data_IF_529093255184
#
_entry.id   IF_529093255184
#
_cell.length_a   1.000
_cell.length_b   1.000
_cell.length_c   1.000
_cell.angle_alpha   90.00
_cell.angle_beta   90.00
_cell.angle_gamma   90.00
#
_symmetry.space_group_name_H-M   'P 1'
#
loop_
_entity.id
_entity.type
_entity.pdbx_description
1 polymer ?
#
# COMPACT_ATOMS: atom_id res chain seq x y z
N UNK A 1 8.51 8.19 -29.03
CA UNK A 1 8.01 8.28 -27.19
C UNK A 1 6.96 7.25 -26.99
N UNK A 2 7.20 6.53 -26.44
CA UNK A 2 5.89 5.21 -26.41
C UNK A 2 4.73 5.63 -25.40
N UNK A 3 3.59 5.11 -25.91
CA UNK A 3 2.36 5.64 -25.67
C UNK A 3 1.93 4.43 -24.51
N UNK A 4 1.55 4.56 -23.21
CA UNK A 4 1.23 3.86 -22.56
C UNK A 4 -0.55 4.26 -22.14
N UNK A 5 -1.86 3.34 -22.64
CA UNK A 5 -2.89 3.17 -21.51
C UNK A 5 -3.05 2.48 -20.70
N UNK A 6 -3.33 3.27 -19.62
CA UNK A 6 -3.08 2.96 -18.14
C UNK A 6 -4.52 2.98 -17.56
N UNK A 7 -5.09 1.31 -17.35
CA UNK A 7 -6.35 1.52 -16.90
C UNK A 7 -6.41 1.29 -15.08
N UNK A 8 -7.25 2.25 -14.67
CA UNK A 8 -7.19 2.48 -13.25
C UNK A 8 -8.43 1.83 -12.02
N UNK A 9 -8.76 1.66 -11.37
CA UNK A 9 -10.30 1.27 -10.76
C UNK A 9 -10.60 2.44 -10.38
N UNK A 10 -9.65 3.15 -9.97
CA UNK A 10 -10.38 5.15 -9.27
C UNK A 10 -8.94 5.53 -9.45
N UNK A 11 -9.70 7.37 -9.84
CA UNK A 11 -8.59 8.00 -9.80
C UNK A 11 -7.52 8.41 -8.70
N UNK A 12 -6.01 8.60 -8.90
CA UNK A 12 -5.01 8.38 -8.12
C UNK A 12 -4.41 9.47 -7.40
N UNK A 13 -5.75 10.23 -7.62
CA UNK A 13 -5.18 11.93 -7.02
C UNK A 13 -6.94 12.38 -6.22
N UNK A 14 -6.75 12.90 -4.67
CA UNK A 14 -5.76 13.07 -4.13
C UNK A 14 -4.83 11.94 -3.25
N UNK A 15 -3.70 11.71 -3.21
CA UNK A 15 -3.17 10.68 -2.87
C UNK A 15 -3.04 10.22 -1.18
N UNK A 16 -4.14 9.36 -1.30
CA UNK A 16 -4.26 9.61 0.52
C UNK A 16 -5.04 8.49 1.07
N UNK A 17 -4.53 7.55 0.08
CA UNK A 17 -4.50 6.00 0.97
C UNK A 17 -3.45 5.36 -0.32
N UNK A 18 -2.65 4.49 0.71
CA UNK A 18 -1.67 3.47 -0.05
C UNK A 18 -1.46 3.47 -1.57
N UNK A 19 -2.25 2.85 -2.01
CA UNK A 19 -2.58 2.66 -3.52
C UNK A 19 -2.39 3.71 -4.17
N UNK A 20 -3.21 4.96 -3.77
CA UNK A 20 -3.28 6.11 -4.54
C UNK A 20 -2.29 6.66 -4.26
N UNK A 21 -0.90 6.58 -3.39
CA UNK A 21 0.17 6.98 -3.64
C UNK A 21 0.85 6.26 -4.42
N UNK A 22 0.92 4.92 -4.83
CA UNK A 22 1.58 4.42 -5.64
C UNK A 22 1.48 4.49 -6.59
N UNK A 23 -0.01 4.74 -7.29
CA UNK A 23 -0.49 5.02 -9.03
C UNK A 23 -0.29 6.16 -8.95
N UNK A 24 -0.17 7.60 -8.02
CA UNK A 24 0.15 8.72 -8.46
C UNK A 24 1.81 8.59 -8.90
N UNK A 25 2.16 8.53 -7.97
CA UNK A 25 4.12 8.63 -8.08
C UNK A 25 4.35 7.42 -8.93
N UNK A 26 3.96 6.79 -9.49
CA UNK A 26 4.57 5.53 -11.06
C UNK A 26 3.85 6.75 -11.78
N UNK A 27 2.85 7.15 -11.98
CA UNK A 27 2.18 7.94 -13.29
C UNK A 27 3.37 9.07 -13.39
N UNK A 28 3.69 9.59 -12.44
CA UNK A 28 4.87 10.65 -12.41
C UNK A 28 5.83 10.34 -12.76
N UNK A 29 6.34 9.08 -12.57
CA UNK A 29 7.39 8.68 -13.31
C UNK A 29 7.62 8.25 -14.77
N UNK A 30 5.99 7.53 -14.97
CA UNK A 30 5.94 7.19 -16.49
C UNK A 30 5.85 8.59 -17.67
N UNK A 31 5.32 9.31 -17.45
CA UNK A 31 4.80 10.79 -17.75
C UNK A 31 6.75 11.68 -18.17
N UNK A 32 7.78 11.16 -17.78
CA UNK A 32 8.62 11.39 -17.63
C UNK A 32 9.21 10.86 -19.25
N UNK A 33 9.06 9.75 -19.71
CA UNK A 33 9.56 9.13 -20.89
C UNK A 33 8.43 8.35 -21.71
N UNK A 34 7.00 8.31 -21.23
CA UNK A 34 6.35 8.28 -22.27
C UNK A 34 4.97 9.24 -22.34
N UNK A 35 4.12 8.63 -23.37
CA UNK A 35 2.96 9.44 -23.07
C UNK A 35 1.73 8.75 -22.76
N UNK A 36 1.20 9.40 -21.68
CA UNK A 36 0.16 8.60 -20.99
C UNK A 36 -1.14 8.89 -21.21
N UNK A 37 -2.36 8.06 -21.71
CA UNK A 37 -3.68 7.58 -21.23
C UNK A 37 -3.80 7.44 -19.85
N UNK A 38 -4.41 7.74 -19.23
CA UNK A 38 -5.45 7.30 -18.10
C UNK A 38 -6.63 7.02 -18.26
N UNK A 39 -7.41 5.90 -18.15
CA UNK A 39 -8.76 5.37 -18.06
C UNK A 39 -8.98 4.86 -17.11
N UNK A 40 -10.08 5.90 -16.09
CA UNK A 40 -10.30 5.40 -14.90
C UNK A 40 -11.69 5.53 -13.92
N UNK A 41 -12.55 5.19 -13.24
CA UNK A 41 -13.47 5.15 -12.49
C UNK A 41 -13.35 6.76 -11.98
N UNK A 42 -14.94 7.12 -11.75
CA UNK A 42 -14.74 8.22 -10.86
C UNK A 42 -16.10 8.03 -10.11
N UNK A 43 -15.78 8.26 -8.85
CA UNK A 43 -16.64 8.25 -7.71
C UNK A 43 -17.30 9.50 -6.79
N UNK A 44 -16.35 10.00 -7.25
CA UNK A 44 -16.62 11.51 -5.96
C UNK A 44 -17.01 12.59 -7.12
N UNK A 45 -17.61 13.80 -6.66
CA UNK A 45 -18.92 15.04 -7.54
C UNK A 45 -17.19 15.72 -7.90
N UNK A 46 -16.00 15.74 -7.00
CA UNK A 46 -14.48 16.35 -7.13
C UNK A 46 -13.67 16.19 -8.11
N UNK A 47 -13.84 14.86 -8.33
CA UNK A 47 -12.61 14.02 -9.15
C UNK A 47 -12.70 14.73 -10.47
N UNK A 48 -13.28 15.54 -11.43
CA UNK A 48 -13.13 16.71 -11.73
C UNK A 48 -11.57 17.61 -11.38
N UNK A 49 -11.62 18.12 -10.75
CA UNK A 49 -10.71 19.15 -10.49
C UNK A 49 -9.41 18.60 -10.06
N UNK A 50 -9.47 17.01 -9.46
CA UNK A 50 -8.53 16.19 -9.23
C UNK A 50 -7.64 15.80 -10.89
N UNK A 51 -8.70 15.12 -11.62
CA UNK A 51 -8.28 15.28 -13.35
C UNK A 51 -7.29 16.49 -13.83
N UNK A 52 -7.62 17.55 -13.58
CA UNK A 52 -7.18 18.45 -13.94
C UNK A 52 -5.22 18.75 -13.50
N UNK A 53 -5.35 18.23 -12.47
CA UNK A 53 -3.99 18.03 -11.73
C UNK A 53 -2.86 16.82 -12.30
N UNK A 54 -3.57 16.07 -12.75
CA UNK A 54 -2.84 14.93 -13.52
C UNK A 54 -2.64 15.62 -15.10
N UNK A 55 -3.89 16.06 -15.89
CA UNK A 55 -3.31 16.94 -16.99
C UNK A 55 -1.93 17.77 -17.18
N UNK A 56 -1.95 18.66 -16.17
CA UNK A 56 -1.11 19.43 -15.79
C UNK A 56 -0.03 19.06 -15.88
N UNK A 57 0.30 17.66 -15.56
CA UNK A 57 1.76 16.96 -15.63
C UNK A 57 1.79 16.01 -16.71
N UNK A 58 0.90 16.60 -17.72
CA UNK A 58 0.87 16.06 -19.22
C UNK A 58 0.17 14.55 -19.10
N UNK A 59 -0.41 14.31 -18.60
CA UNK A 59 -1.26 12.70 -18.32
C UNK A 59 -2.85 13.25 -18.89
N UNK A 60 -3.26 12.35 -20.10
CA UNK A 60 -4.49 12.43 -20.51
C UNK A 60 -5.77 11.78 -19.83
N UNK A 61 -6.36 12.53 -19.48
CA UNK A 61 -7.50 11.52 -18.32
C UNK A 61 -9.07 11.81 -18.76
N UNK A 62 -9.19 10.37 -19.19
CA UNK A 62 -10.30 10.10 -19.26
C UNK A 62 -11.00 9.43 -17.96
N UNK A 63 -12.36 9.88 -17.67
CA UNK A 63 -13.10 9.67 -16.40
C UNK A 63 -14.56 8.85 -16.96
N UNK A 64 -15.25 7.88 -16.15
CA UNK A 64 -15.87 6.60 -16.52
C UNK A 64 -17.14 6.79 -15.18
N UNK A 65 -17.98 7.59 -15.16
CA UNK A 65 -18.48 7.51 -13.82
C UNK A 65 -18.87 6.23 -13.09
N UNK A 66 -18.19 5.97 -12.28
CA UNK A 66 -19.40 4.54 -11.32
C UNK A 66 -20.09 4.73 -10.27
N UNK A 67 -21.09 3.92 -10.28
CA UNK A 67 -21.91 3.79 -9.28
C UNK A 67 -22.11 2.16 -8.13
N UNK A 68 -21.40 2.84 -6.86
CA UNK A 68 -22.01 2.02 -6.50
C UNK A 68 -22.97 0.74 -6.50
N UNK A 69 -22.70 -0.25 -6.62
CA UNK A 69 -23.68 -1.76 -6.75
C UNK A 69 -24.64 -1.42 -5.25
N UNK A 70 -26.10 -1.55 -5.57
CA UNK A 70 -26.59 -1.93 -4.73
C UNK A 70 -26.69 -2.85 -4.06
N UNK A 71 -27.21 -2.94 -2.47
CA UNK A 71 -26.36 -4.38 -1.50
C UNK A 71 -26.97 -5.77 -2.11
N UNK A 72 -28.48 -5.26 -2.69
CA UNK A 72 -28.62 -7.07 -3.05
C UNK A 72 -27.89 -7.70 -4.62
N UNK A 73 -27.27 -6.32 -5.09
CA UNK A 73 -26.49 -6.97 -5.95
C UNK A 73 -25.06 -7.34 -5.57
N UNK A 74 -24.72 -6.49 -4.54
CA UNK A 74 -23.73 -7.14 -4.32
C UNK A 74 -23.35 -8.47 -3.03
N UNK A 75 -24.68 -8.97 -2.41
CA UNK A 75 -25.06 -9.86 -1.77
C UNK A 75 -25.05 -11.50 -3.19
N UNK A 76 -25.98 -11.27 -4.71
CA UNK A 76 -26.18 -11.96 -5.26
C UNK A 76 -24.72 -12.14 -5.78
N UNK A 77 -23.96 -10.75 -6.33
CA UNK A 77 -22.49 -11.11 -7.15
C UNK A 77 -21.55 -11.67 -6.02
N UNK A 78 -21.52 -11.99 -4.74
CA UNK A 78 -20.82 -12.60 -3.56
C UNK A 78 -21.25 -14.08 -3.80
N UNK A 79 -22.36 -14.57 -3.88
CA UNK A 79 -22.98 -15.88 -3.52
C UNK A 79 -22.95 -16.71 -4.74
N UNK A 80 -23.56 -15.92 -6.48
CA UNK A 80 -24.13 -16.57 -6.89
C UNK A 80 -22.53 -16.47 -8.54
N UNK A 81 -21.81 -15.49 -8.08
CA UNK A 81 -20.95 -15.62 -9.62
C UNK A 81 -19.94 -16.44 -9.33
N UNK A 82 -19.27 -16.55 -10.40
CA UNK A 82 -18.45 -17.44 -10.81
C UNK A 82 -16.56 -16.52 -10.30
N UNK A 83 -16.82 -15.23 -10.66
CA UNK A 83 -15.76 -14.49 -10.50
C UNK A 83 -15.58 -13.69 -9.25
N UNK A 84 -14.80 -13.44 -8.77
CA UNK A 84 -14.81 -12.83 -7.18
C UNK A 84 -15.36 -11.26 -7.06
N UNK A 85 -16.23 -11.08 -6.53
CA UNK A 85 -17.17 -10.15 -6.32
C UNK A 85 -16.59 -8.50 -6.67
N UNK A 86 -15.09 -8.87 -5.75
CA UNK A 86 -14.06 -7.20 -5.17
C UNK A 86 -13.95 -6.97 -7.19
N UNK A 87 -13.41 -7.43 -7.96
CA UNK A 87 -13.16 -7.77 -9.33
C UNK A 87 -14.43 -7.35 -10.00
N UNK A 88 -15.21 -8.24 -10.08
CA UNK A 88 -16.89 -8.08 -10.24
C UNK A 88 -17.57 -6.66 -10.94
N UNK A 89 -17.31 -5.76 -9.10
CA UNK A 89 -17.89 -4.49 -9.29
C UNK A 89 -17.22 -3.58 -10.06
N UNK A 90 -16.17 -3.81 -10.15
CA UNK A 90 -15.28 -2.87 -11.84
C UNK A 90 -15.60 -2.89 -13.36
N UNK A 91 -16.12 -3.79 -13.37
CA UNK A 91 -16.38 -4.41 -14.77
C UNK A 91 -18.05 -3.49 -15.33
N UNK A 92 -17.59 -2.64 -16.26
CA UNK A 92 -18.67 -1.49 -16.84
C UNK A 92 -19.17 -1.20 -17.77
N UNK A 93 -20.00 -1.48 -18.17
CA UNK A 93 -19.88 -1.45 -19.93
C UNK A 93 -19.75 0.08 -20.66
N UNK A 94 -19.89 0.92 -19.95
CA UNK A 94 -18.78 2.81 -20.11
C UNK A 94 -17.55 2.31 -20.05
N UNK A 95 -17.00 1.43 -19.17
CA UNK A 95 -15.66 1.62 -19.15
C UNK A 95 -14.93 0.60 -20.87
N UNK A 96 -16.08 0.11 -21.27
CA UNK A 96 -15.51 -0.74 -22.32
C UNK A 96 -15.45 -0.41 -23.63
N UNK A 97 -17.09 0.79 -23.59
CA UNK A 97 -16.65 2.10 -24.50
C UNK A 97 -15.85 3.01 -24.55
N UNK A 98 -15.49 3.39 -23.27
CA UNK A 98 -13.95 4.13 -23.40
C UNK A 98 -12.82 3.64 -23.53
N UNK A 99 -12.51 2.32 -23.31
CA UNK A 99 -11.45 1.81 -23.37
C UNK A 99 -11.39 1.87 -25.18
N UNK A 100 -12.20 0.95 -25.70
CA UNK A 100 -12.77 0.62 -27.14
C UNK A 100 -12.51 1.83 -27.64
N UNK A 101 -13.21 3.10 -27.55
CA UNK A 101 -13.03 4.22 -28.09
C UNK A 101 -11.21 4.77 -27.69
N UNK A 102 -10.74 4.76 -27.24
CA UNK A 102 -9.12 5.03 -27.05
C UNK A 102 -8.47 4.42 -27.69
N UNK A 103 -8.80 2.90 -28.07
CA UNK A 103 -7.71 1.90 -28.68
C UNK A 103 -8.29 2.52 -30.35
N UNK A 104 -9.26 2.61 -30.66
CA UNK A 104 -9.69 3.23 -32.29
C UNK A 104 -8.85 4.50 -32.89
N UNK A 105 -9.22 5.71 -32.08
CA UNK A 105 -8.62 7.14 -31.86
C UNK A 105 -7.29 7.56 -31.60
N UNK A 106 -6.42 6.41 -30.98
CA UNK A 106 -5.13 6.54 -30.85
C UNK A 106 -4.16 4.98 -30.80
N UNK A 107 -2.74 5.06 -31.66
CA UNK A 107 -1.87 4.29 -31.51
C UNK A 107 -1.57 3.84 -29.90
N UNK A 108 -1.36 3.40 -29.12
CA UNK A 108 -0.74 2.49 -27.95
C UNK A 108 0.07 1.62 -28.80
N UNK A 109 1.23 1.67 -27.79
CA UNK A 109 2.54 0.63 -27.67
C UNK A 109 2.60 -0.40 -26.78
N UNK A 110 1.79 -0.13 -25.57
CA UNK A 110 1.28 -1.28 -24.09
C UNK A 110 0.20 -0.57 -23.65
N UNK A 111 -0.73 -1.60 -22.60
CA UNK A 111 -1.10 -1.63 -21.81
C UNK A 111 -0.69 -1.79 -20.44
N UNK A 112 -1.46 -1.10 -19.62
CA UNK A 112 -0.75 -0.74 -18.05
C UNK A 112 -1.86 -1.54 -17.78
N UNK A 113 -2.47 -2.42 -16.68
CA UNK A 113 -3.16 -2.50 -15.78
C UNK A 113 -3.11 -2.05 -14.41
N UNK A 114 -3.78 -1.38 -13.45
CA UNK A 114 -3.24 -0.65 -12.48
C UNK A 114 -4.31 -1.56 -11.23
N UNK A 115 -3.83 -2.51 -11.03
CA UNK A 115 -4.55 -3.59 -10.18
C UNK A 115 -5.24 -4.72 -10.99
N UNK A 116 -5.41 -5.82 -10.43
CA UNK A 116 -6.14 -6.77 -10.94
C UNK A 116 -7.33 -6.74 -11.06
N UNK A 117 -8.53 -5.73 -10.46
CA UNK A 117 -9.32 -5.38 -10.73
C UNK A 117 -9.87 -4.89 -12.09
N UNK A 118 -9.03 -4.27 -12.74
CA UNK A 118 -9.05 -3.36 -14.18
C UNK A 118 -9.03 -4.98 -15.30
N UNK A 119 -8.27 -6.44 -14.90
CA UNK A 119 -8.10 -7.06 -15.58
C UNK A 119 -9.37 -7.52 -17.00
N UNK A 120 -10.31 -7.33 -16.30
CA UNK A 120 -11.80 -7.43 -17.63
C UNK A 120 -11.33 -7.14 -18.43
N UNK A 121 -10.93 -5.88 -19.05
CA UNK A 121 -10.41 -5.04 -19.65
C UNK A 121 -9.33 -5.47 -20.87
N UNK A 122 -8.63 -7.12 -20.31
CA UNK A 122 -7.62 -6.90 -21.09
C UNK A 122 -7.91 -7.41 -22.78
N UNK A 123 -9.34 -8.08 -22.19
CA UNK A 123 -9.85 -8.81 -24.04
C UNK A 123 -9.67 -7.62 -24.92
N UNK A 124 -9.99 -6.87 -24.89
CA UNK A 124 -10.21 -5.40 -25.78
C UNK A 124 -8.51 -5.33 -26.21
N UNK A 125 -7.60 -5.28 -25.21
CA UNK A 125 -6.67 -4.67 -25.80
C UNK A 125 -5.47 -5.84 -26.01
N UNK A 126 -5.93 -7.33 -26.64
CA UNK A 126 -5.03 -8.31 -26.87
C UNK A 126 -4.35 -8.39 -27.65
N UNK A 127 -3.68 -7.52 -28.80
CA UNK A 127 -3.03 -7.40 -29.29
C UNK A 127 -2.03 -6.13 -29.20
N UNK A 128 -2.05 -5.92 -27.69
CA UNK A 128 -1.06 -4.71 -27.65
C UNK A 128 -0.02 -5.78 -26.34
N UNK A 129 0.90 -5.37 -25.84
CA UNK A 129 2.01 -5.87 -24.47
C UNK A 129 1.02 -5.27 -23.61
N UNK A 130 0.65 -6.36 -22.85
CA UNK A 130 0.12 -6.11 -21.43
C UNK A 130 0.71 -6.67 -20.11
N UNK A 131 1.02 -5.45 -19.16
CA UNK A 131 1.54 -5.58 -17.98
C UNK A 131 0.50 -4.77 -16.89
N UNK A 132 0.29 -6.35 -15.87
CA UNK A 132 -0.19 -5.80 -14.89
C UNK A 132 0.70 -5.73 -13.64
N UNK A 133 0.23 -4.19 -13.20
CA UNK A 133 0.62 -3.95 -11.31
C UNK A 133 -0.07 -4.37 -10.50
N UNK A 134 -0.03 -5.50 -9.53
CA UNK A 134 -0.58 -5.89 -8.67
C UNK A 134 0.02 -5.45 -7.51
N UNK A 135 -0.39 -4.41 -6.56
CA UNK A 135 0.09 -3.95 -5.13
C UNK A 135 -0.13 -4.62 -4.16
N UNK A 136 -1.02 -5.82 -4.52
CA UNK A 136 -0.58 -7.14 -3.29
C UNK A 136 -1.33 -8.21 -3.96
N UNK A 137 -0.96 -9.42 -3.16
CA UNK A 137 -1.59 -10.73 -3.79
C UNK A 137 -3.32 -10.87 -3.17
N UNK A 138 -4.08 -10.40 -4.09
CA UNK A 138 -5.52 -10.16 -3.43
C UNK A 138 -6.52 -11.20 -2.90
N UNK A 139 -6.10 -12.73 -3.54
CA UNK A 139 -5.96 -13.90 -2.85
C UNK A 139 -6.07 -14.09 -1.62
N UNK A 140 -4.14 -13.80 -1.01
CA UNK A 140 -4.38 -14.01 0.48
C UNK A 140 -4.31 -13.08 1.54
N UNK A 141 -4.83 -11.97 0.66
CA UNK A 141 -5.56 -11.18 2.06
C UNK A 141 -6.85 -11.91 2.28
N UNK A 142 -7.40 -12.26 1.09
CA UNK A 142 -8.85 -13.19 2.06
C UNK A 142 -8.63 -14.37 2.43
N UNK A 143 -7.44 -14.97 2.04
CA UNK A 143 -7.24 -16.02 2.75
C UNK A 143 -6.94 -15.56 4.09
N UNK A 144 -6.13 -14.47 4.74
CA UNK A 144 -5.93 -14.77 5.88
C UNK A 144 -7.27 -13.87 6.73
N UNK A 145 -7.96 -13.07 5.79
CA UNK A 145 -9.45 -12.90 6.83
C UNK A 145 -10.26 -13.78 7.02
N UNK A 146 -9.74 -14.84 6.11
CA UNK A 146 -10.50 -16.44 6.36
C UNK A 146 -9.76 -16.95 8.01
N UNK A 147 -8.73 -16.85 7.88
CA UNK A 147 -7.81 -17.58 9.22
C UNK A 147 -8.38 -16.85 10.43
N UNK A 148 -8.76 -15.70 10.43
CA UNK A 148 -8.84 -14.72 11.67
C UNK A 148 -9.98 -14.98 11.92
N UNK A 149 -10.93 -14.87 11.46
CA UNK A 149 -12.32 -15.06 11.24
C UNK A 149 -13.01 -16.17 12.19
N UNK A 150 -13.69 -15.47 13.36
CA UNK A 150 -14.20 -16.56 13.99
C UNK A 150 -15.89 -16.83 13.82
N UNK A 151 -16.02 -16.28 13.14
CA UNK A 151 -18.11 -16.94 12.82
C UNK A 151 -17.66 -17.64 11.83
N UNK A 152 -18.10 -19.12 11.58
CA UNK A 152 -17.99 -20.08 10.68
C UNK A 152 -18.59 -19.94 9.28
N UNK A 153 -19.32 -18.87 9.06
CA UNK A 153 -19.82 -18.59 7.81
C UNK A 153 -19.44 -17.88 7.17
N UNK A 154 -18.40 -16.65 7.72
CA UNK A 154 -18.10 -15.45 6.95
C UNK A 154 -16.37 -16.27 7.38
N UNK A 155 -16.44 -16.94 7.96
CA UNK A 155 -14.99 -17.73 7.44
C UNK A 155 -15.15 -18.59 6.22
N UNK A 156 -15.83 -19.46 6.22
CA UNK A 156 -16.45 -20.21 4.53
C UNK A 156 -16.49 -18.97 3.49
N UNK A 157 -16.95 -18.23 3.54
CA UNK A 157 -16.92 -17.23 2.62
C UNK A 157 -16.02 -16.71 2.00
N UNK A 158 -14.92 -16.45 2.97
CA UNK A 158 -13.92 -15.13 2.82
C UNK A 158 -12.76 -16.72 1.78
N UNK A 159 -13.10 -18.32 2.72
CA UNK A 159 -12.53 -18.98 1.56
C UNK A 159 -12.64 -19.65 0.51
N UNK A 160 -14.24 -19.17 0.14
CA UNK A 160 -14.62 -19.46 -1.33
C UNK A 160 -14.48 -18.45 -1.91
N UNK A 161 -14.33 -16.83 -1.10
CA UNK A 161 -14.06 -15.72 -2.50
C UNK A 161 -12.68 -15.64 -2.56
N UNK A 162 -11.83 -16.06 -1.75
CA UNK A 162 -10.15 -16.59 -1.47
C UNK A 162 -9.71 -17.15 -2.78
N UNK A 163 -10.57 -18.70 -3.04
CA UNK A 163 -10.26 -19.72 -4.35
C UNK A 163 -11.06 -19.06 -5.45
N UNK A 164 -11.90 -18.41 -5.30
CA UNK A 164 -12.35 -17.60 -6.53
C UNK A 164 -11.24 -16.56 -7.15
N UNK A 165 -10.47 -15.97 -6.55
CA UNK A 165 -9.28 -14.71 -6.48
C UNK A 165 -8.20 -15.40 -7.09
N UNK A 166 -7.94 -16.85 -6.32
CA UNK A 166 -6.63 -16.97 -7.21
C UNK A 166 -6.76 -17.27 -8.04
N UNK A 167 -8.13 -18.56 -8.75
CA UNK A 167 -8.67 -18.60 -10.05
C UNK A 167 -8.47 -17.36 -10.98
N UNK A 168 -9.01 -16.46 -10.21
CA UNK A 168 -9.01 -15.32 -11.48
C UNK A 168 -7.71 -14.40 -11.57
N UNK A 169 -7.01 -14.20 -10.87
CA UNK A 169 -5.37 -13.89 -10.90
C UNK A 169 -4.98 -14.66 -11.34
N UNK A 170 -4.56 -16.12 -11.19
CA UNK A 170 -3.98 -17.42 -12.43
C UNK A 170 -4.51 -16.84 -13.79
N UNK A 171 -5.47 -16.85 -14.06
CA UNK A 171 -6.63 -16.70 -15.38
C UNK A 171 -5.96 -15.73 -16.31
N UNK A 172 -5.66 -14.69 -15.52
CA UNK A 172 -5.69 -13.07 -16.27
C UNK A 172 -4.32 -12.63 -15.97
N UNK A 173 -3.35 -12.98 -15.11
CA UNK A 173 -1.96 -12.72 -15.40
C UNK A 173 -1.34 -13.51 -16.16
N UNK A 174 -1.79 -15.28 -16.49
CA UNK A 174 -1.43 -15.97 -17.68
C UNK A 174 -1.45 -15.11 -18.57
N UNK A 175 -2.21 -14.07 -19.38
CA UNK A 175 -2.74 -13.61 -20.67
C UNK A 175 -1.74 -12.12 -20.57
N UNK A 176 -0.88 -12.12 -19.86
CA UNK A 176 -0.15 -10.80 -19.87
C UNK A 176 1.25 -11.07 -20.51
N UNK A 177 1.63 -9.61 -21.09
CA UNK A 177 3.33 -9.94 -20.98
C UNK A 177 4.05 -10.15 -20.26
N UNK A 178 4.11 -9.00 -18.77
CA UNK A 178 4.47 -9.15 -17.59
C UNK A 178 3.72 -9.14 -16.17
N UNK A 179 3.96 -9.57 -15.20
CA UNK A 179 3.46 -8.49 -13.71
C UNK A 179 4.36 -8.20 -13.00
N UNK A 180 3.92 -7.21 -12.32
CA UNK A 180 4.47 -6.88 -10.90
C UNK A 180 4.06 -6.98 -9.90
N UNK A 181 5.10 -7.52 -9.31
CA UNK A 181 4.97 -7.32 -7.20
C UNK A 181 5.59 -6.82 -6.88
N UNK A 182 5.19 -5.78 -5.67
CA UNK A 182 5.80 -4.77 -4.14
C UNK A 182 6.86 -5.51 -4.11
N UNK A 183 6.98 -6.73 -3.66
CA UNK A 183 8.31 -7.45 -3.45
C UNK A 183 8.37 -8.61 -3.92
N UNK A 184 9.47 -9.30 -3.57
CA UNK A 184 10.16 -10.93 -3.63
C UNK A 184 9.20 -11.92 -3.30
N UNK A 185 8.50 -11.79 -1.75
CA UNK A 185 7.40 -12.71 -1.27
C UNK A 185 6.38 -12.76 -2.27
N UNK A 186 5.60 -11.61 -2.94
CA UNK A 186 4.91 -11.31 -3.74
C UNK A 186 4.90 -11.99 -5.12
N UNK A 187 6.29 -11.55 -5.22
CA UNK A 187 6.25 -12.50 -7.08
C UNK A 187 6.73 -13.90 -6.56
N UNK A 188 7.18 -14.60 -5.90
CA UNK A 188 7.12 -16.12 -5.48
C UNK A 188 5.50 -16.57 -5.93
N UNK A 189 4.71 -15.58 -4.85
CA UNK A 189 3.60 -16.19 -4.96
C UNK A 189 2.86 -16.27 -6.57
N UNK A 190 2.65 -15.21 -7.06
CA UNK A 190 2.39 -14.64 -8.51
C UNK A 190 3.14 -15.77 -9.58
N UNK A 191 4.34 -16.46 -9.51
CA UNK A 191 4.90 -17.02 -10.49
C UNK A 191 4.57 -18.21 -10.25
N UNK A 192 4.12 -18.95 -8.73
CA UNK A 192 3.66 -19.96 -8.34
C UNK A 192 1.94 -20.06 -9.01
N UNK A 193 1.27 -19.30 -8.62
CA UNK A 193 -0.17 -19.42 -8.83
C UNK A 193 -0.16 -18.98 -10.70
N UNK A 194 0.59 -17.99 -11.21
CA UNK A 194 0.58 -18.46 -12.88
C UNK A 194 1.48 -20.20 -13.41
N UNK A 195 2.08 -20.81 -12.79
CA UNK A 195 3.07 -21.81 -12.97
C UNK A 195 4.29 -21.37 -13.96
N UNK A 196 4.63 -20.26 -13.39
CA UNK A 196 5.64 -19.48 -14.20
C UNK A 196 5.37 -18.59 -15.61
N UNK A 197 4.03 -18.69 -16.26
CA UNK A 197 3.55 -18.50 -17.65
C UNK A 197 3.82 -17.18 -17.71
N UNK A 198 3.78 -16.39 -16.67
CA UNK A 198 3.73 -14.82 -16.36
C UNK A 198 5.25 -14.41 -16.41
N UNK A 199 5.45 -13.44 -16.76
CA UNK A 199 7.12 -12.74 -17.17
C UNK A 199 7.15 -12.10 -15.40
N UNK A 200 7.35 -12.38 -14.30
CA UNK A 200 6.94 -11.35 -12.87
C UNK A 200 8.15 -10.90 -12.33
N UNK A 201 8.14 -9.60 -12.72
CA UNK A 201 9.10 -8.75 -11.62
C UNK A 201 8.92 -7.89 -10.96
N UNK A 202 10.00 -7.54 -10.01
CA UNK A 202 9.67 -6.42 -8.52
C UNK A 202 9.90 -5.39 -8.87
N UNK A 203 8.88 -4.88 -8.54
CA UNK A 203 8.20 -3.18 -8.86
C UNK A 203 7.72 -2.64 -7.07
N UNK A 204 8.64 -2.53 -6.59
CA UNK A 204 8.50 -2.62 -4.99
C UNK A 204 7.83 -0.92 -5.03
N UNK A 205 7.08 -1.26 -3.90
CA UNK A 205 6.56 0.43 -3.68
C UNK A 205 7.63 1.81 -2.91
N UNK A 206 7.26 2.54 -3.25
CA UNK A 206 8.50 3.78 -3.18
C UNK A 206 8.29 4.77 -2.20
N UNK A 207 9.56 5.86 -1.59
CA UNK A 207 9.45 6.61 -1.13
C UNK A 207 9.55 8.13 -1.71
N UNK A 208 9.41 9.21 -1.66
CA UNK A 208 9.81 10.79 -2.09
C UNK A 208 11.26 10.87 -1.17
N UNK A 209 12.20 10.24 -1.74
CA UNK A 209 13.71 10.71 -0.33
C UNK A 209 13.78 12.34 -0.74
N UNK A 210 13.28 12.78 -1.20
CA UNK A 210 13.41 14.75 -1.29
C UNK A 210 12.34 15.08 -0.51
N UNK A 211 11.21 14.33 -0.02
CA UNK A 211 10.16 15.24 0.92
C UNK A 211 10.44 14.51 2.29
N UNK A 212 10.65 13.34 2.13
CA UNK A 212 10.81 12.61 3.82
C UNK A 212 12.20 12.78 4.01
N UNK A 213 12.93 13.74 4.26
CA UNK A 213 14.08 13.80 4.63
C UNK A 213 14.28 13.95 6.04
N UNK A 214 15.85 13.74 6.42
CA UNK A 214 16.21 14.09 8.40
C UNK A 214 15.64 15.32 8.18
N UNK A 215 15.30 15.59 9.98
CA UNK A 215 15.42 16.47 10.91
C UNK A 215 15.96 16.48 12.23
N UNK A 216 17.13 17.19 12.29
CA UNK A 216 17.49 16.96 13.62
C UNK A 216 16.81 17.99 14.74
N UNK A 217 15.91 19.13 14.36
CA UNK A 217 15.29 19.99 15.16
C UNK A 217 13.99 19.48 15.97
N UNK A 218 14.76 19.72 17.47
CA UNK A 218 13.67 19.01 18.71
C UNK A 218 13.13 17.63 18.75
N UNK A 219 13.48 16.22 18.96
CA UNK A 219 13.13 15.68 19.34
C UNK A 219 13.02 15.39 20.67
N UNK A 220 11.57 14.75 20.98
CA UNK A 220 11.19 14.85 22.32
C UNK A 220 12.02 13.38 22.96
N UNK A 221 12.42 13.73 24.09
CA UNK A 221 13.32 12.64 24.77
C UNK A 221 12.93 11.01 25.07
N UNK A 222 11.51 10.74 25.05
CA UNK A 222 10.83 9.58 25.92
C UNK A 222 9.51 9.55 24.80
N UNK A 223 9.75 9.57 23.71
CA UNK A 223 8.48 9.52 22.08
C UNK A 223 8.34 8.44 21.21
N UNK A 224 7.38 8.11 20.89
CA UNK A 224 7.10 6.82 20.11
C UNK A 224 5.87 7.69 18.64
N UNK A 225 5.91 6.85 17.68
CA UNK A 225 5.14 7.82 16.52
C UNK A 225 4.50 6.17 15.78
N UNK A 226 3.48 6.75 15.65
CA UNK A 226 2.84 5.59 14.80
C UNK A 226 1.94 6.53 13.57
N UNK A 227 2.31 6.24 12.48
CA UNK A 227 1.53 7.15 11.71
C UNK A 227 0.54 6.18 10.67
N UNK A 228 -1.11 6.49 10.27
CA UNK A 228 -2.12 5.58 9.59
C UNK A 228 -3.79 5.77 9.80
N UNK A 229 -3.99 5.68 8.98
CA UNK A 229 -6.20 6.05 9.01
C UNK A 229 -6.41 5.09 9.58
N UNK A 230 -7.04 4.96 10.80
CA UNK A 230 -7.82 3.80 11.82
C UNK A 230 -8.99 3.26 11.53
N UNK A 231 -9.49 4.00 10.28
CA UNK A 231 -10.36 3.14 9.43
C UNK A 231 -10.14 1.74 8.56
N UNK A 232 -8.50 1.82 8.93
CA UNK A 232 -8.59 0.55 8.08
C UNK A 232 -8.01 -0.27 9.50
N UNK A 233 -8.22 -1.34 9.53
CA UNK A 233 -8.39 -2.84 10.39
C UNK A 233 -6.89 -3.07 10.87
N UNK A 234 -5.82 -3.11 9.86
CA UNK A 234 -4.77 -3.47 10.71
C UNK A 234 -3.81 -2.14 11.36
N UNK A 235 -4.43 -0.91 11.18
CA UNK A 235 -3.52 0.49 11.77
C UNK A 235 -4.66 0.53 13.18
N UNK A 236 -5.59 0.09 13.40
CA UNK A 236 -6.28 0.06 14.46
C UNK A 236 -6.09 -1.13 15.81
N UNK A 237 -6.34 -1.92 14.93
CA UNK A 237 -5.03 -3.48 15.75
C UNK A 237 -4.29 -3.32 16.25
N UNK A 238 -3.20 -2.81 15.60
CA UNK A 238 -1.84 -2.37 15.91
C UNK A 238 -1.95 -1.97 17.07
N UNK A 239 -2.87 -0.55 16.98
CA UNK A 239 -2.97 0.24 18.31
C UNK A 239 -3.52 -0.16 19.43
N UNK A 240 -4.77 -0.69 19.32
CA UNK A 240 -4.88 -1.43 20.61
C UNK A 240 -4.12 -2.36 21.02
N UNK A 241 -3.36 -3.26 20.50
CA UNK A 241 -2.90 -4.48 20.42
C UNK A 241 -1.57 -3.41 21.47
N UNK A 242 -0.79 -2.82 20.84
CA UNK A 242 0.53 -1.73 21.59
C UNK A 242 -0.07 -1.56 22.76
N UNK A 243 -1.11 -0.78 22.77
CA UNK A 243 -1.57 0.14 24.41
C UNK A 243 -2.11 -0.85 24.45
N UNK A 244 -2.38 -1.84 25.00
CA UNK A 244 -2.71 -3.24 25.78
C UNK A 244 -1.69 -4.20 26.22
N UNK A 245 -0.66 -4.34 25.37
CA UNK A 245 -0.23 -5.36 25.42
C UNK A 245 1.34 -5.12 25.82
N UNK A 246 1.97 -3.72 24.96
CA UNK A 246 3.55 -3.23 24.99
C UNK A 246 3.61 -2.03 25.74
N UNK A 247 2.78 -1.34 25.96
CA UNK A 247 2.89 0.09 26.14
C UNK A 247 2.77 0.22 27.92
N UNK A 248 2.34 -1.11 28.54
CA UNK A 248 2.14 -0.93 29.91
C UNK A 248 3.74 -1.23 30.44
N UNK A 249 4.19 -2.65 29.71
CA UNK A 249 5.57 -2.71 29.63
C UNK A 249 6.62 -2.05 30.13
N UNK A 250 6.77 -0.56 28.83
CA UNK A 250 7.57 0.14 28.58
C UNK A 250 6.91 1.44 30.05
N UNK A 251 5.91 1.46 30.19
CA UNK A 251 5.57 2.23 31.18
C UNK A 251 6.10 1.98 32.69
N UNK A 252 6.15 1.04 32.63
CA UNK A 252 6.54 0.36 34.00
C UNK A 252 8.36 0.42 34.15
N UNK A 253 8.95 0.99 33.44
CA UNK A 253 10.42 1.47 33.12
C UNK A 253 10.58 2.79 32.44
N UNK A 254 9.65 3.19 31.78
CA UNK A 254 9.71 4.80 31.67
C UNK A 254 8.55 5.37 31.58
N UNK A 255 7.56 6.30 32.47
CA UNK A 255 6.65 5.90 32.92
C UNK A 255 6.08 7.59 31.89
N UNK A 256 7.14 7.75 31.57
CA UNK A 256 7.28 9.75 30.92
C UNK A 256 6.55 9.53 29.44
N UNK A 257 7.18 7.69 29.06
CA UNK A 257 6.92 8.12 27.39
C UNK A 257 5.58 8.44 26.92
N UNK A 258 5.85 9.08 25.63
CA UNK A 258 4.52 9.64 25.17
C UNK A 258 4.41 8.40 23.64
N UNK A 259 3.46 8.42 23.27
CA UNK A 259 3.45 7.67 21.86
C UNK A 259 2.28 8.66 21.34
N UNK A 260 2.32 9.02 20.21
CA UNK A 260 1.15 10.02 19.18
C UNK A 260 0.95 8.81 18.16
N UNK A 261 -0.14 9.19 17.60
CA UNK A 261 -1.06 7.74 16.87
C UNK A 261 -1.73 8.99 16.21
N UNK A 262 -0.79 9.09 15.11
CA UNK A 262 -1.03 10.32 14.09
C UNK A 262 -1.95 9.26 13.23
N UNK A 263 -3.58 10.12 12.87
CA UNK A 263 -4.41 9.45 12.35
C UNK A 263 -5.85 9.57 12.11
N UNK A 264 -6.69 9.67 11.23
CA UNK A 264 -7.90 9.74 11.77
C UNK A 264 -9.00 8.54 11.61
N UNK A 265 -10.35 8.80 12.31
CA UNK A 265 -11.38 7.82 12.39
C UNK A 265 -11.11 6.72 13.06
N UNK A 266 -10.71 6.96 14.61
CA UNK A 266 -10.20 5.83 15.24
C UNK A 266 -11.84 5.16 16.10
N UNK A 267 -11.41 3.60 15.96
CA UNK A 267 -12.53 3.05 16.47
C UNK A 267 -13.06 3.69 18.07
N UNK A 268 -14.31 3.54 18.16
CA UNK A 268 -14.49 3.42 19.56
C UNK A 268 -13.71 2.64 20.87
N UNK A 269 -13.33 1.56 20.52
CA UNK A 269 -12.71 0.79 21.75
C UNK A 269 -11.24 1.31 21.37
N UNK A 270 -10.30 1.69 20.20
CA UNK A 270 -9.48 2.50 20.39
C UNK A 270 -9.21 3.78 21.49
N UNK A 271 -10.43 4.32 21.16
CA UNK A 271 -10.93 5.52 22.06
C UNK A 271 -11.20 5.38 23.17
N UNK A 272 -11.26 4.53 23.56
CA UNK A 272 -12.14 4.04 24.93
C UNK A 272 -10.29 3.60 26.17
N UNK A 273 -9.25 2.81 25.06
CA UNK A 273 -8.18 2.10 25.55
C UNK A 273 -7.19 3.52 25.84
N UNK A 274 -6.70 4.46 24.63
CA UNK A 274 -6.44 5.50 24.62
C UNK A 274 -6.75 6.66 26.01
N UNK A 275 -7.87 6.85 25.89
CA UNK A 275 -8.66 7.64 27.30
C UNK A 275 -7.84 7.47 28.64
N UNK A 276 -7.62 5.42 28.65
CA UNK A 276 -6.50 5.31 30.06
C UNK A 276 -5.31 6.12 30.35
N UNK A 277 -4.71 6.55 29.22
CA UNK A 277 -3.64 6.85 29.38
C UNK A 277 -3.37 8.14 28.94
N UNK A 278 -3.09 9.28 29.75
CA UNK A 278 -3.02 10.77 29.68
C UNK A 278 -1.26 10.68 28.60
N UNK A 279 -0.82 9.78 28.55
CA UNK A 279 0.47 9.57 27.77
C UNK A 279 0.41 9.62 25.93
N UNK A 280 -1.29 8.80 25.82
CA UNK A 280 -1.35 8.57 24.70
C UNK A 280 -2.17 9.72 23.85
N UNK A 281 -1.81 10.41 22.55
CA UNK A 281 -2.20 11.55 22.02
C UNK A 281 -2.73 10.65 20.65
N UNK A 282 -4.27 10.66 20.06
CA UNK A 282 -4.32 10.52 18.72
C UNK A 282 -4.89 11.92 18.20
N UNK A 283 -3.99 11.79 17.00
CA UNK A 283 -3.98 13.88 16.74
C UNK A 283 -5.04 14.17 15.65
N UNK A 284 -5.93 12.87 15.09
CA UNK A 284 -6.69 13.38 14.25
C UNK A 284 -5.85 13.60 12.71
N UNK A 285 -6.57 13.68 11.53
CA UNK A 285 -6.35 13.98 10.01
C UNK A 285 -5.29 15.44 10.35
N UNK A 286 -3.91 15.39 10.47
CA UNK A 286 -2.64 16.52 10.21
C UNK A 286 -2.38 16.77 9.12
N UNK A 287 -2.07 18.38 8.97
CA UNK A 287 -1.33 18.99 7.81
C UNK A 287 -0.25 18.18 6.93
N UNK A 288 0.22 17.57 8.07
CA UNK A 288 1.73 17.01 7.57
C UNK A 288 2.40 16.21 8.33
N UNK A 289 2.36 14.90 8.44
CA UNK A 289 2.82 13.51 9.32
C UNK A 289 4.28 13.75 9.79
N UNK A 290 5.28 14.49 9.09
CA UNK A 290 6.37 14.43 9.39
C UNK A 290 6.47 15.42 10.09
N UNK A 291 6.48 16.37 10.70
CA UNK A 291 6.06 17.15 12.18
C UNK A 291 6.27 16.07 13.65
N UNK A 292 4.92 15.44 13.36
CA UNK A 292 4.87 14.32 14.46
C UNK A 292 5.67 13.06 14.54
N UNK A 293 6.98 12.73 13.12
CA UNK A 293 8.12 11.83 12.90
C UNK A 293 9.11 12.46 13.37
N UNK A 294 9.52 14.15 13.13
CA UNK A 294 10.47 14.28 13.32
C UNK A 294 10.34 14.56 14.82
N UNK A 295 9.31 15.25 15.51
CA UNK A 295 9.33 15.40 17.25
C UNK A 295 9.60 13.69 17.79
N UNK A 296 9.65 12.92 17.28
CA UNK A 296 9.46 11.36 17.97
C UNK A 296 11.03 10.94 17.91
N UNK A 297 11.28 9.80 18.93
CA UNK A 297 12.65 9.24 18.74
C UNK A 297 12.66 7.69 17.87
N UNK A 298 11.63 6.94 18.01
CA UNK A 298 11.09 5.73 17.77
C UNK A 298 9.84 5.54 17.34
N UNK A 299 10.04 5.14 15.71
CA UNK A 299 8.65 5.08 14.57
C UNK A 299 8.26 2.87 14.84
N UNK A 300 7.04 3.27 15.70
CA UNK A 300 6.78 1.83 15.96
C UNK A 300 5.56 0.89 14.87
N UNK A 301 5.32 -0.03 14.33
CA UNK A 301 4.89 -0.63 13.70
C UNK A 301 4.28 -1.95 14.36
N UNK A 302 3.77 -2.54 15.31
CA UNK A 302 3.16 -3.57 15.78
C UNK A 302 2.17 -3.88 15.09
N UNK A 303 1.95 -4.07 13.69
CA UNK A 303 0.94 -4.69 12.35
C UNK A 303 0.99 -6.08 12.62
N UNK A 304 0.44 -6.70 13.14
CA UNK A 304 -0.48 -8.25 12.95
C UNK A 304 -0.57 -8.68 11.99
N UNK A 305 -1.63 -8.10 11.14
CA UNK A 305 -2.71 -8.40 10.01
C UNK A 305 -2.38 -7.56 9.04
N UNK A 306 -2.82 -8.00 7.80
CA UNK A 306 -2.75 -7.47 6.84
C UNK A 306 -1.67 -7.88 5.60
N UNK A 307 -1.48 -7.41 4.54
CA UNK A 307 -0.58 -7.72 3.44
C UNK A 307 -0.38 -6.44 2.90
N UNK A 308 0.94 -6.55 1.93
CA UNK A 308 1.96 -5.68 1.29
C UNK A 308 2.23 -4.52 1.92
N UNK A 309 3.06 -3.75 0.84
CA UNK A 309 4.44 -3.15 1.60
C UNK A 309 3.72 -2.10 2.27
N UNK A 310 4.47 -1.44 3.65
CA UNK A 310 3.83 -0.30 4.46
C UNK A 310 4.83 1.03 3.88
N UNK A 311 4.32 1.70 3.39
CA UNK A 311 4.56 2.97 3.26
C UNK A 311 5.56 3.48 3.63
N UNK A 312 4.72 3.71 5.38
CA UNK A 312 5.35 4.69 6.25
C UNK A 312 6.47 4.28 6.98
N UNK A 313 6.55 2.57 6.89
CA UNK A 313 8.26 2.37 7.11
C UNK A 313 9.41 2.79 6.43
N UNK A 314 8.81 3.08 4.93
CA UNK A 314 9.66 3.65 4.06
C UNK A 314 9.66 5.23 4.04
N UNK A 315 8.65 5.44 4.85
CA UNK A 315 8.61 7.57 5.26
C UNK A 315 9.53 7.41 6.15
N UNK A 316 9.30 6.35 7.33
CA UNK A 316 10.31 6.59 8.68
C UNK A 316 11.93 6.47 8.47
N UNK A 317 12.27 5.33 7.58
CA UNK A 317 13.21 4.98 6.99
C UNK A 317 14.14 6.07 6.41
N UNK A 318 13.42 7.01 5.33
CA UNK A 318 14.11 7.99 4.71
C UNK A 318 13.96 9.35 5.67
N UNK A 319 13.66 9.03 6.81
CA UNK A 319 13.56 10.37 7.77
C UNK A 319 14.99 10.10 8.96
N UNK A 320 15.30 9.22 8.26
CA UNK A 320 16.85 8.58 9.39
C UNK A 320 15.82 7.78 10.63
N UNK A 321 14.64 7.67 11.12
CA UNK A 321 14.16 7.06 12.03
C UNK A 321 14.59 5.50 12.67
N UNK A 322 14.75 5.66 13.69
CA UNK A 322 14.86 4.26 13.96
C UNK A 322 13.35 3.74 14.44
N UNK A 323 13.08 2.27 13.47
CA UNK A 323 11.98 1.44 13.03
C UNK A 323 12.08 0.35 14.56
N UNK A 324 10.96 0.03 14.63
CA UNK A 324 10.55 -1.40 15.52
C UNK A 324 9.52 -1.64 15.06
N UNK A 325 9.31 -2.61 14.62
CA UNK A 325 7.96 -3.46 13.55
C UNK A 325 7.99 -4.89 14.42
N UNK A 326 6.89 -5.45 13.54
CA UNK A 326 6.78 -6.85 14.07
C UNK A 326 7.14 -7.73 12.13
N UNK A 327 7.23 -8.59 12.28
CA UNK A 327 7.81 -9.30 10.78
C UNK A 327 6.59 -8.66 10.05
N UNK A 328 5.11 -9.12 9.78
CA UNK A 328 4.15 -8.71 9.46
C UNK A 328 4.04 -7.16 9.28
N UNK A 329 4.36 -6.47 10.08
CA UNK A 329 4.74 -4.64 9.82
C UNK A 329 5.45 -4.69 8.69
N UNK A 330 7.21 -5.10 8.37
CA UNK A 330 7.61 -5.06 8.17
C UNK A 330 7.71 -5.83 6.42
N UNK A 331 6.56 -6.78 6.10
CA UNK A 331 6.43 -7.46 4.76
C UNK A 331 6.80 -6.49 3.78
N UNK A 332 6.87 -6.66 2.89
CA UNK A 332 7.37 -6.27 1.41
C UNK A 332 8.69 -4.99 1.23
N UNK A 333 9.22 -4.99 2.34
CA UNK A 333 10.75 -4.68 2.48
C UNK A 333 11.58 -5.26 2.39
N UNK A 334 12.50 -4.90 2.23
CA UNK A 334 13.64 -5.56 1.90
C UNK A 334 14.53 -5.11 3.00
N UNK A 335 15.13 -5.73 4.12
CA UNK A 335 15.21 -5.34 5.34
C UNK A 335 16.38 -6.47 5.95
N UNK A 336 17.45 -5.58 6.81
CA UNK A 336 18.26 -6.46 7.76
C UNK A 336 17.76 -6.39 9.07
N UNK A 337 17.31 -7.31 10.03
CA UNK A 337 16.69 -6.92 11.45
C UNK A 337 17.90 -6.85 12.16
N UNK A 338 17.99 -6.03 12.84
CA UNK A 338 18.71 -4.98 13.96
C UNK A 338 20.26 -4.25 12.64
N UNK A 339 20.10 -4.40 11.67
CA UNK A 339 20.77 -3.38 10.62
C UNK A 339 19.88 -2.03 9.90
N UNK A 340 18.75 -2.44 9.46
CA UNK A 340 18.14 -1.36 9.44
C UNK A 340 16.69 -1.18 9.81
N UNK A 341 16.01 -2.19 10.40
CA UNK A 341 14.78 -2.17 11.09
C UNK A 341 14.67 -3.21 12.43
N UNK A 342 14.51 -3.03 13.38
CA UNK A 342 14.55 -4.08 14.47
C UNK A 342 12.69 -4.50 13.98
N UNK A 343 13.11 -5.55 14.18
CA UNK A 343 11.97 -6.59 13.76
C UNK A 343 11.36 -7.64 15.44
N UNK A 344 10.46 -7.64 16.15
CA UNK A 344 10.04 -8.33 16.84
C UNK A 344 8.54 -8.84 17.37
N UNK A 345 8.36 -10.01 16.98
CA UNK A 345 7.17 -10.49 16.80
C UNK A 345 6.31 -10.56 18.33
N UNK A 346 7.45 -10.47 19.59
CA UNK A 346 6.92 -10.60 20.76
C UNK A 346 6.30 -9.38 21.79
N UNK A 347 5.34 -9.25 22.21
CA UNK A 347 5.05 -7.88 22.79
C UNK A 347 6.41 -7.74 23.99
N UNK A 348 6.61 -8.60 25.06
CA UNK A 348 8.05 -7.99 25.85
C UNK A 348 9.31 -7.46 25.14
N UNK A 349 9.44 -8.91 23.92
CA UNK A 349 10.80 -8.59 23.30
C UNK A 349 10.91 -7.41 22.91
N UNK A 350 9.72 -6.47 21.96
CA UNK A 350 9.52 -5.21 21.58
C UNK A 350 9.46 -4.12 22.39
N UNK A 351 8.71 -4.08 23.52
CA UNK A 351 9.13 -3.09 24.73
C UNK A 351 10.50 -3.20 25.15
N UNK A 352 11.24 -4.39 25.59
CA UNK A 352 12.80 -4.06 25.37
C UNK A 352 13.56 -3.56 24.62
N UNK A 353 13.07 -3.99 23.50
CA UNK A 353 13.92 -3.43 22.18
C UNK A 353 13.81 -1.70 22.41
N UNK A 354 12.50 -1.24 22.56
CA UNK A 354 12.09 -0.05 22.44
C UNK A 354 12.99 0.66 23.48
N UNK A 355 12.50 0.30 24.76
CA UNK A 355 13.40 0.73 26.16
C UNK A 355 14.92 1.04 25.61
N UNK A 356 15.59 -0.01 25.56
CA UNK A 356 16.79 -0.25 24.93
C UNK A 356 17.54 1.07 23.98
N UNK A 357 16.52 1.10 22.40
CA UNK A 357 16.83 2.18 21.56
C UNK A 357 16.30 3.79 22.14
N UNK A 358 15.35 3.72 23.46
CA UNK A 358 15.23 4.84 23.83
C UNK A 358 16.40 5.66 24.98
N UNK A 359 17.26 4.86 25.69
CA UNK A 359 18.36 4.93 26.35
C UNK A 359 19.57 4.91 25.29
N UNK A 360 19.73 4.11 24.13
CA UNK A 360 21.19 4.22 23.36
C UNK A 360 20.89 4.94 22.08
N UNK A 361 21.63 6.05 22.60
CA UNK A 361 21.00 7.16 21.02
C UNK A 361 21.71 6.52 19.82
N UNK A 362 23.30 6.26 20.06
CA UNK A 362 24.33 6.10 19.18
C UNK A 362 23.77 4.72 18.28
N UNK A 363 22.95 3.71 19.17
CA UNK A 363 22.40 2.38 18.38
C UNK A 363 21.48 2.90 17.80
N UNK A 364 20.58 3.76 17.73
CA UNK A 364 19.47 4.28 17.53
C UNK A 364 19.77 5.52 16.36
N UNK A 365 20.72 5.95 16.56
CA UNK A 365 20.97 7.10 14.89
C UNK A 365 21.73 5.75 14.05
N UNK A 366 22.37 4.84 13.96
CA UNK A 366 22.88 3.93 13.66
C UNK A 366 22.16 3.34 12.46
N UNK A 367 21.28 2.71 13.66
CA UNK A 367 19.90 1.91 12.40
C UNK A 367 19.05 3.31 12.01
N UNK A 368 18.93 3.66 12.39
CA UNK A 368 18.25 5.26 11.36
C UNK A 368 18.88 5.48 10.31
N UNK A 369 20.37 5.88 10.29
CA UNK A 369 20.91 6.24 8.89
C UNK A 369 21.24 4.82 7.85
N UNK A 370 21.74 3.14 8.63
CA UNK A 370 21.44 2.45 7.93
C UNK A 370 19.89 2.30 6.99
N UNK A 371 18.33 2.52 7.60
CA UNK A 371 17.41 2.71 7.20
C UNK A 371 17.55 3.83 5.96
N UNK A 372 18.05 4.77 6.04
CA UNK A 372 18.16 5.94 5.14
C UNK A 372 18.86 5.32 3.89
N UNK A 373 19.90 4.54 4.19
CA UNK A 373 21.02 4.13 3.19
C UNK A 373 19.92 2.91 2.11
N UNK A 374 19.90 1.91 3.32
CA UNK A 374 18.64 1.21 1.91
C UNK A 374 17.33 1.74 1.53
N UNK A 375 16.84 2.73 1.73
CA UNK A 375 16.16 3.86 0.87
C UNK A 375 16.47 3.86 0.17
N UNK A 376 17.82 5.13 0.24
CA UNK A 376 18.21 5.89 -1.75
C UNK A 376 18.43 4.98 -1.96
N UNK A 377 19.09 3.46 -2.17
CA UNK A 377 19.47 2.58 -2.52
C UNK A 377 18.73 1.94 -3.71
N UNK A 378 17.23 1.23 -3.09
CA UNK A 378 16.22 0.53 -3.51
C UNK A 378 14.73 1.20 -3.47
N UNK A 379 14.37 2.22 -3.08
CA UNK A 379 13.15 2.57 -2.63
C UNK A 379 13.13 4.15 -2.96
N UNK A 380 14.04 4.69 -3.77
CA UNK A 380 13.20 6.20 -4.09
C UNK A 380 12.50 5.63 -5.30
N UNK A 381 11.32 6.66 -5.61
CA UNK A 381 10.55 6.84 -6.90
C UNK A 381 11.32 6.52 -8.07
N UNK A 382 12.34 7.75 -8.04
CA UNK A 382 13.17 7.82 -9.69
C UNK A 382 13.75 6.19 -9.62
N UNK A 383 13.89 5.73 -8.94
CA UNK A 383 14.76 4.06 -9.31
C UNK A 383 13.78 3.19 -9.54
N UNK A 384 12.65 3.20 -8.82
CA UNK A 384 11.40 2.34 -9.68
C UNK A 384 10.83 2.49 -10.88
N UNK A 385 11.27 4.09 -11.32
CA UNK A 385 10.43 4.55 -12.31
C UNK A 385 11.52 3.96 -13.08
N UNK A 386 12.74 4.25 -13.08
CA UNK A 386 14.02 3.52 -14.37
C UNK A 386 13.69 2.21 -14.23
N UNK A 387 13.25 1.31 -13.42
CA UNK A 387 13.49 0.18 -13.31
C UNK A 387 12.11 -0.18 -14.55
N UNK A 388 11.14 0.50 -13.89
CA UNK A 388 9.85 0.20 -14.66
C UNK A 388 9.80 0.57 -15.95
N UNK A 389 10.57 1.58 -16.80
CA UNK A 389 10.88 2.14 -18.17
C UNK A 389 11.53 1.36 -18.80
N UNK A 390 13.17 0.70 -18.06
CA UNK A 390 13.67 -0.38 -18.68
C UNK A 390 12.95 -1.34 -19.21
N UNK A 391 11.74 -2.00 -18.56
CA UNK A 391 10.86 -3.42 -18.88
C UNK A 391 9.98 -2.57 -19.54
N UNK A 392 9.48 -1.55 -19.86
CA UNK A 392 8.68 -1.12 -21.10
C UNK A 392 9.41 -0.66 -22.37
N UNK A 393 10.44 -0.62 -22.65
CA UNK A 393 11.39 0.15 -23.38
C UNK A 393 11.95 -1.53 -24.07
N UNK A 394 12.31 -2.39 -23.47
CA UNK A 394 12.70 -4.01 -23.52
C UNK A 394 11.61 -4.49 -24.87
N UNK A 395 12.73 -4.76 -25.45
CA UNK A 395 11.87 -5.55 -27.12
C UNK A 395 11.09 -6.42 -26.96
#
# INVERSE_FOLDING_TARGET
MKRILFLSPRLPVPADTGAKIRTSNILKQLVKHFQVDVISFSFETNDHLHKKSLENIGIHVELVKMHEPSFWKKVLGVLFHVQPFSCLKYFHPDMVVAVEKALREKKYDLVHIDHIHMAHYLKFAKQLPCYVDEHNVEYKILERCANVEKQPFKKALYRQQSTKMKKFEARYLKQCQGAFAVSEDDAVILRAITENAVNTSVMANGVDTRFFVPNADAVEEDSLVFTGSMDWLPNDDAMIYFCKEIMPLINQKKPQVKLFIVGRNPTAELQAVVNKNAKVEITGRVPDVRAYVYQSKIFIVPIRIGGGTRLKILEAMSMEKAVVSTSVGAEGINYCNGGDILIEDDPARMAEQIIHLMEDDDRRKTLGQAARQCVLKEYDWDIIGERMRKIYESP
#
